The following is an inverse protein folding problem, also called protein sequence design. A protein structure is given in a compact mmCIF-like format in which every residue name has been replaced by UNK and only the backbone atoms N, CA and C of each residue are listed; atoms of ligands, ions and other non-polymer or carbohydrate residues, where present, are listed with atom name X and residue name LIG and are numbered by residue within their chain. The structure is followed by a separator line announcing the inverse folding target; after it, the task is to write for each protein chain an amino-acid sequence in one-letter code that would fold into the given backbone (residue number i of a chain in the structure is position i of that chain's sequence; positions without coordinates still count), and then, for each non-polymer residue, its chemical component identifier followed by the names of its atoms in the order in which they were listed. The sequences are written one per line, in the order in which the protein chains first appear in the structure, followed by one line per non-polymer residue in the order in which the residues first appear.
data_IF_687728099447
#
_entry.id   IF_687728099447
#
_cell.length_a   1.000
_cell.length_b   1.000
_cell.length_c   1.000
_cell.angle_alpha   90.00
_cell.angle_beta   90.00
_cell.angle_gamma   90.00
#
_symmetry.space_group_name_H-M   'P 1'
#
loop_
_entity.id
_entity.type
_entity.pdbx_description
1 polymer ?
#
# COMPACT_ATOMS: atom_id res chain seq x y z
N UNK A 1 -10.71 12.94 24.93
CA UNK A 1 -11.60 12.69 23.95
C UNK A 1 -12.77 11.99 24.43
N UNK A 2 -13.72 12.36 23.04
CA UNK A 2 -15.18 11.26 23.80
C UNK A 2 -15.07 10.12 24.08
N UNK A 3 -15.87 9.39 24.74
CA UNK A 3 -15.61 7.63 25.19
C UNK A 3 -16.15 7.04 24.10
N UNK A 4 -15.10 6.04 23.38
CA UNK A 4 -14.25 5.19 24.13
C UNK A 4 -12.24 6.04 23.85
N UNK A 5 -12.22 6.59 23.27
CA UNK A 5 -10.91 7.33 22.71
C UNK A 5 -10.11 7.73 23.94
N UNK A 6 -9.31 7.75 23.66
CA UNK A 6 -8.15 8.63 24.70
C UNK A 6 -7.81 9.95 24.16
N UNK A 7 -7.43 9.90 22.69
CA UNK A 7 -7.06 11.19 22.29
C UNK A 7 -8.29 11.65 20.89
N UNK A 8 -8.05 13.25 20.91
CA UNK A 8 -9.15 13.64 19.84
C UNK A 8 -8.61 14.76 19.17
N UNK A 9 -8.64 14.71 17.68
CA UNK A 9 -8.01 15.77 16.80
C UNK A 9 -9.56 16.33 16.40
N UNK A 10 -9.68 17.90 16.57
CA UNK A 10 -10.82 18.62 15.95
C UNK A 10 -10.13 19.67 15.01
N UNK A 11 -10.97 19.45 13.98
CA UNK A 11 -10.58 20.22 12.83
C UNK A 11 -11.79 21.05 11.84
N UNK A 12 -12.05 21.97 13.01
CA UNK A 12 -12.62 23.24 12.28
C UNK A 12 -12.80 23.62 10.54
N UNK A 13 -13.85 23.15 9.85
CA UNK A 13 -13.92 23.48 8.37
C UNK A 13 -14.40 24.76 8.00
N UNK A 14 -13.42 25.60 7.26
CA UNK A 14 -13.30 27.05 6.44
C UNK A 14 -14.19 27.40 6.39
N UNK A 15 -15.08 26.90 5.20
CA UNK A 15 -16.05 26.87 4.15
C UNK A 15 -16.64 25.48 3.90
N UNK A 16 -18.00 25.82 3.28
CA UNK A 16 -18.99 24.70 2.41
C UNK A 16 -17.84 23.49 1.66
N UNK A 17 -16.80 24.71 1.40
CA UNK A 17 -16.33 23.19 0.43
C UNK A 17 -15.34 22.61 0.58
N UNK A 18 -14.67 22.96 2.10
CA UNK A 18 -13.64 21.91 2.88
C UNK A 18 -14.78 20.86 3.48
N UNK A 19 -16.13 21.52 3.85
CA UNK A 19 -16.88 20.65 4.43
C UNK A 19 -17.44 19.29 3.00
N UNK A 20 -17.50 19.54 1.59
CA UNK A 20 -17.76 18.44 0.88
C UNK A 20 -16.41 18.09 0.55
N UNK A 21 -14.92 18.31 0.87
CA UNK A 21 -13.72 17.57 0.49
C UNK A 21 -13.86 16.72 1.57
N UNK A 22 -14.00 16.72 3.20
CA UNK A 22 -13.73 16.19 4.04
C UNK A 22 -14.65 14.94 4.07
N UNK A 23 -16.45 15.58 3.61
CA UNK A 23 -17.24 14.18 3.06
C UNK A 23 -17.10 12.78 1.49
N UNK A 24 -16.32 13.99 0.84
CA UNK A 24 -15.27 12.90 0.02
C UNK A 24 -14.13 12.00 0.60
N UNK A 25 -13.70 12.83 1.40
CA UNK A 25 -12.20 12.14 1.75
C UNK A 25 -12.79 11.12 2.77
N UNK A 26 -13.71 10.98 3.83
CA UNK A 26 -14.17 10.04 4.52
C UNK A 26 -14.90 9.31 3.30
N UNK A 27 -15.61 9.17 2.51
CA UNK A 27 -16.42 8.34 1.66
C UNK A 27 -14.99 7.57 0.96
N UNK A 28 -13.84 7.88 0.70
CA UNK A 28 -13.09 7.47 -0.03
C UNK A 28 -12.07 6.55 0.79
N UNK A 29 -12.11 6.64 1.62
CA UNK A 29 -11.51 5.59 3.49
C UNK A 29 -11.80 3.77 2.34
N UNK A 30 -10.43 3.30 2.18
CA UNK A 30 -10.44 2.01 1.63
C UNK A 30 -9.28 1.13 2.95
N UNK A 31 -9.42 -0.18 2.23
CA UNK A 31 -8.67 -1.19 2.97
C UNK A 31 -7.14 -0.70 3.32
N UNK A 32 -6.78 0.12 2.44
CA UNK A 32 -5.04 0.76 2.32
C UNK A 32 -4.87 1.20 3.70
N UNK A 33 -5.70 1.99 4.58
CA UNK A 33 -5.25 2.54 5.60
C UNK A 33 -5.33 1.45 6.62
N UNK A 34 -5.87 0.28 6.32
CA UNK A 34 -5.76 -0.85 7.74
C UNK A 34 -3.88 -1.05 7.33
N UNK A 35 -4.06 -1.76 6.28
CA UNK A 35 -2.70 -2.29 5.86
C UNK A 35 -1.25 -1.34 5.72
N UNK A 36 -1.59 0.02 5.81
CA UNK A 36 -0.84 1.06 5.67
C UNK A 36 -0.60 1.07 7.23
N UNK A 37 -1.33 1.04 8.27
CA UNK A 37 -1.00 0.74 9.69
C UNK A 37 -1.34 -0.27 10.86
N UNK A 38 -0.28 -0.80 10.95
CA UNK A 38 -0.44 -1.88 11.32
C UNK A 38 -0.94 -2.55 12.94
N UNK A 39 -0.81 -1.25 13.43
CA UNK A 39 -1.32 -0.65 15.09
C UNK A 39 -2.92 -0.21 14.96
N UNK A 40 -3.48 -0.30 13.75
CA UNK A 40 -5.12 0.30 13.62
C UNK A 40 -5.68 -1.06 13.48
N UNK A 41 -6.47 -1.79 14.13
CA UNK A 41 -7.68 -2.46 13.73
C UNK A 41 -9.33 -2.11 13.64
N UNK A 42 -9.07 -0.99 13.73
CA UNK A 42 -10.72 0.00 13.39
C UNK A 42 -10.55 0.87 12.46
N UNK A 43 -11.39 0.80 12.06
CA UNK A 43 -11.95 2.52 11.24
C UNK A 43 -13.43 2.62 11.99
N UNK A 44 -13.97 3.75 12.18
CA UNK A 44 -15.55 3.87 12.26
C UNK A 44 -15.43 5.38 11.76
N UNK A 45 -16.33 5.33 10.77
CA UNK A 45 -16.76 6.18 9.86
C UNK A 45 -17.70 7.06 10.00
N UNK A 46 -18.12 7.97 10.33
CA UNK A 46 -19.65 8.82 10.76
C UNK A 46 -19.52 9.96 10.16
N UNK A 47 -20.68 10.39 9.14
CA UNK A 47 -20.53 11.45 8.53
C UNK A 47 -21.67 11.75 7.77
N UNK A 48 -22.23 13.03 8.70
CA UNK A 48 -23.65 13.59 9.05
C UNK A 48 -24.73 12.14 9.89
N UNK A 49 -25.65 12.57 8.58
CA UNK A 49 -26.91 11.18 8.77
C UNK A 49 -26.80 10.09 8.17
N UNK A 50 -25.80 9.54 7.55
CA UNK A 50 -25.27 8.55 6.84
C UNK A 50 -25.19 7.38 7.60
N UNK A 51 -25.75 6.38 7.43
CA UNK A 51 -25.33 5.10 8.14
C UNK A 51 -23.66 4.84 8.74
N UNK A 52 -22.95 4.70 10.07
CA UNK A 52 -21.46 4.61 10.22
C UNK A 52 -21.39 3.23 9.47
N UNK A 53 -20.30 3.84 8.75
CA UNK A 53 -19.42 2.43 8.01
C UNK A 53 -18.43 1.74 9.49
N UNK A 54 -17.95 0.90 9.53
CA UNK A 54 -16.80 0.14 10.00
C UNK A 54 -15.96 -0.39 8.87
N UNK A 55 -14.39 -0.45 9.53
CA UNK A 55 -13.81 -1.17 8.68
C UNK A 55 -12.91 -2.06 9.29
N UNK A 56 -12.36 -3.32 10.01
CA UNK A 56 -11.97 -3.97 10.72
C UNK A 56 -10.60 -4.79 10.11
N UNK A 57 -9.78 -4.72 10.87
CA UNK A 57 -8.86 -5.57 10.01
C UNK A 57 -8.88 -6.80 11.37
N UNK A 58 -8.27 -8.05 10.75
CA UNK A 58 -7.93 -9.27 11.79
C UNK A 58 -7.00 -10.00 11.02
N UNK A 59 -5.96 -11.22 11.53
CA UNK A 59 -5.29 -11.72 10.68
C UNK A 59 -5.94 -13.51 10.96
N UNK A 60 -5.81 -13.80 9.55
CA UNK A 60 -6.68 -14.92 9.75
C UNK A 60 -5.44 -16.32 9.04
N UNK A 61 -5.14 -16.70 9.75
CA UNK A 61 -3.39 -18.14 8.98
C UNK A 61 -2.12 -16.48 8.49
N UNK A 62 -2.02 -16.59 7.72
CA UNK A 62 -1.35 -15.74 6.66
C UNK A 62 -1.72 -14.60 6.50
N UNK A 63 -2.80 -14.25 6.19
CA UNK A 63 -3.68 -13.23 5.52
C UNK A 63 -4.04 -12.16 6.10
N UNK A 64 -4.61 -10.89 5.60
CA UNK A 64 -5.10 -9.76 6.76
C UNK A 64 -6.01 -9.65 6.26
N UNK A 65 -7.26 -9.62 6.86
CA UNK A 65 -8.89 -9.74 6.49
C UNK A 65 -9.45 -8.38 6.85
N UNK A 66 -9.96 -7.69 5.67
CA UNK A 66 -10.67 -6.35 5.68
C UNK A 66 -11.67 -6.77 6.01
N UNK A 67 -12.53 -6.49 6.99
CA UNK A 67 -14.06 -6.54 6.93
C UNK A 67 -14.69 -5.19 6.89
N UNK A 68 -15.02 -4.80 5.76
CA UNK A 68 -15.82 -3.25 5.39
C UNK A 68 -17.42 -4.11 4.85
N UNK A 69 -18.26 -2.86 6.35
CA UNK A 69 -19.43 -2.48 6.27
C UNK A 69 -20.35 -2.20 5.09
N UNK A 70 -19.58 -2.00 4.24
CA UNK A 70 -20.39 -1.15 2.81
C UNK A 70 -19.75 -2.07 1.54
N UNK A 71 -18.39 -2.68 2.02
CA UNK A 71 -17.83 -3.35 0.67
C UNK A 71 -17.81 -4.87 0.80
N UNK A 72 -17.89 -5.14 1.75
CA UNK A 72 -17.84 -6.62 2.31
C UNK A 72 -16.54 -6.96 3.13
N UNK A 73 -15.91 -8.27 2.68
CA UNK A 73 -14.24 -9.27 3.22
C UNK A 73 -13.69 -9.08 2.17
N UNK A 74 -12.48 -8.49 2.11
CA UNK A 74 -11.12 -8.80 1.68
C UNK A 74 -10.08 -9.21 2.23
N UNK A 75 -9.84 -10.68 1.38
CA UNK A 75 -8.24 -11.33 1.77
C UNK A 75 -7.38 -10.59 1.33
N UNK A 76 -6.22 -10.17 2.45
CA UNK A 76 -5.15 -9.94 1.53
C UNK A 76 -3.54 -10.64 1.84
N UNK A 77 -3.22 -11.14 1.04
CA UNK A 77 -1.79 -11.67 1.03
C UNK A 77 -0.81 -10.62 1.12
N UNK A 78 0.02 -10.49 1.90
CA UNK A 78 0.49 -9.36 2.66
C UNK A 78 2.38 -10.17 2.73
N UNK A 79 3.26 -9.26 1.72
CA UNK A 79 4.82 -9.14 2.07
C UNK A 79 5.22 -7.85 3.21
N UNK A 80 5.74 -7.69 4.09
CA UNK A 80 6.60 -6.68 4.64
C UNK A 80 8.06 -6.52 4.56
N UNK A 81 9.02 -5.47 4.16
CA UNK A 81 9.86 -5.62 4.42
C UNK A 81 10.43 -4.22 5.18
N UNK A 82 11.43 -3.74 5.86
CA UNK A 82 12.26 -2.82 6.67
C UNK A 82 13.42 -2.95 7.07
N UNK A 83 13.50 -1.44 7.48
CA UNK A 83 15.02 -1.85 7.86
C UNK A 83 15.42 0.04 8.20
N UNK A 84 17.02 0.04 8.81
CA UNK A 84 17.38 1.00 8.90
C UNK A 84 17.95 1.41 7.77
N UNK A 85 18.10 3.27 7.13
CA UNK A 85 18.36 3.91 6.55
C UNK A 85 19.66 4.34 6.82
N UNK A 86 20.94 4.47 5.73
CA UNK A 86 22.26 4.78 6.12
C UNK A 86 22.49 6.18 5.73
N UNK A 87 22.77 6.78 5.91
CA UNK A 87 23.06 8.45 6.27
C UNK A 87 23.46 8.96 4.89
N UNK A 88 24.21 8.13 4.15
CA UNK A 88 24.45 8.75 2.40
C UNK A 88 23.00 8.68 1.55
N UNK A 89 21.99 7.53 1.81
CA UNK A 89 21.01 7.39 1.22
C UNK A 89 20.15 8.87 1.57
N UNK A 90 19.95 9.36 2.57
CA UNK A 90 19.67 10.27 2.98
C UNK A 90 20.03 12.17 2.79
N UNK A 91 21.30 11.78 2.54
CA UNK A 91 22.29 13.46 2.24
C UNK A 91 20.90 14.71 1.42
N UNK A 92 20.65 14.15 0.95
CA UNK A 92 20.12 15.18 0.42
C UNK A 92 18.25 15.44 0.49
N UNK A 93 18.26 14.69 1.68
CA UNK A 93 16.98 14.60 2.30
C UNK A 93 16.59 15.72 3.48
N UNK A 94 15.17 16.79 3.54
CA UNK A 94 14.78 17.66 4.42
C UNK A 94 15.23 16.89 6.14
N UNK A 95 15.42 17.73 6.61
CA UNK A 95 15.62 16.94 8.04
C UNK A 95 14.97 16.53 9.02
N UNK A 96 13.08 16.29 8.44
CA UNK A 96 12.46 15.37 9.27
C UNK A 96 12.74 14.32 8.65
N UNK A 97 13.01 13.96 7.76
CA UNK A 97 13.45 12.86 6.98
C UNK A 97 14.39 12.16 7.46
N UNK A 98 15.68 12.96 7.67
CA UNK A 98 16.98 12.27 8.24
C UNK A 98 16.92 12.28 9.86
N UNK A 99 15.75 12.52 10.68
CA UNK A 99 15.14 12.20 12.05
C UNK A 99 14.57 11.10 11.60
N UNK A 100 13.87 10.34 10.96
CA UNK A 100 13.34 8.89 10.77
C UNK A 100 14.17 8.11 9.75
N UNK A 101 15.51 7.88 10.44
CA UNK A 101 15.83 7.11 9.11
C UNK A 101 16.02 5.05 8.82
N UNK A 102 14.48 5.21 8.46
CA UNK A 102 13.78 3.80 8.82
C UNK A 102 13.15 3.51 7.23
N UNK A 103 13.28 2.39 6.51
CA UNK A 103 12.42 2.22 5.41
C UNK A 103 11.35 1.12 5.54
N UNK A 104 10.55 1.20 4.75
CA UNK A 104 9.64 -0.20 4.81
C UNK A 104 8.73 0.01 3.66
N UNK A 105 8.53 -1.47 3.17
CA UNK A 105 7.78 -1.89 2.08
C UNK A 105 6.88 -3.15 2.29
N UNK A 106 5.27 -2.65 1.77
CA UNK A 106 4.52 -3.59 2.04
C UNK A 106 3.89 -3.84 0.64
N UNK A 107 3.73 -4.73 -0.22
CA UNK A 107 3.05 -5.52 -0.76
C UNK A 107 1.99 -5.89 -0.88
N UNK A 108 0.62 -5.58 -0.87
CA UNK A 108 -0.43 -6.69 -0.75
C UNK A 108 -1.41 -6.84 -2.17
N UNK A 109 -1.76 -7.97 -2.15
CA UNK A 109 -2.71 -8.71 -3.13
C UNK A 109 -4.16 -9.17 -2.71
N UNK A 110 -4.98 -8.78 -2.89
CA UNK A 110 -6.33 -9.39 -2.78
C UNK A 110 -6.59 -10.99 -3.05
N UNK A 111 -6.85 -11.57 -2.25
CA UNK A 111 -7.28 -13.46 -2.92
C UNK A 111 -8.66 -14.00 -2.92
N UNK A 112 -8.88 -14.52 -3.88
CA UNK A 112 -10.44 -14.87 -4.08
C UNK A 112 -10.87 -16.34 -3.28
N UNK A 113 -11.62 -16.91 -3.03
CA UNK A 113 -12.02 -18.01 -2.63
C UNK A 113 -11.27 -18.97 -2.72
N UNK A 114 -11.13 -19.39 -3.96
CA UNK A 114 -10.04 -20.01 -4.20
C UNK A 114 -8.65 -20.05 -3.86
N UNK A 115 -8.16 -19.05 -3.34
CA UNK A 115 -7.06 -18.64 -3.07
C UNK A 115 -6.16 -17.71 -4.05
N UNK A 116 -6.56 -17.65 -5.16
CA UNK A 116 -6.22 -16.99 -6.56
C UNK A 116 -5.71 -15.82 -6.64
N UNK A 117 -4.73 -14.81 -7.05
CA UNK A 117 -4.95 -13.57 -6.85
C UNK A 117 -6.01 -12.68 -7.50
N UNK A 118 -6.96 -11.70 -6.93
CA UNK A 118 -7.26 -10.87 -7.30
C UNK A 118 -6.78 -9.73 -7.20
N UNK A 119 -7.81 -8.45 -8.69
CA UNK A 119 -7.28 -7.45 -8.77
C UNK A 119 -7.89 -5.89 -7.17
N UNK A 120 -6.86 -5.49 -6.84
CA UNK A 120 -7.21 -4.14 -5.94
C UNK A 120 -8.04 -3.35 -6.31
N UNK A 121 -9.07 -3.25 -5.53
CA UNK A 121 -9.77 -2.21 -5.55
C UNK A 121 -9.22 -0.74 -5.16
N UNK A 122 -8.23 -1.21 -4.28
CA UNK A 122 -7.48 0.31 -4.01
C UNK A 122 -7.07 1.47 -5.45
N UNK A 123 -7.16 2.30 -5.30
CA UNK A 123 -6.57 3.17 -6.57
C UNK A 123 -4.60 2.11 -6.77
N UNK A 124 -4.75 2.29 -8.30
CA UNK A 124 -3.28 2.31 -8.78
C UNK A 124 -2.24 3.36 -8.95
N UNK A 125 -1.97 3.11 -7.66
CA UNK A 125 -0.60 4.32 -7.73
C UNK A 125 0.08 3.91 -6.14
N UNK A 126 1.11 4.47 -6.20
CA UNK A 126 2.51 4.28 -4.90
C UNK A 126 1.47 4.93 -3.64
N UNK A 127 1.41 3.98 -2.68
CA UNK A 127 1.06 4.75 -1.66
C UNK A 127 2.09 5.36 -0.41
N UNK A 128 3.04 6.13 0.27
CA UNK A 128 3.57 6.68 0.35
C UNK A 128 3.37 7.31 2.22
N UNK A 129 2.54 7.23 2.94
CA UNK A 129 1.44 6.05 2.98
C UNK A 129 0.44 6.18 2.25
N UNK A 130 -0.44 7.44 2.30
CA UNK A 130 -1.12 7.58 1.76
C UNK A 130 -1.10 7.93 -0.04
N UNK A 131 -2.40 7.40 -1.00
CA UNK A 131 -2.12 7.56 -2.26
C UNK A 131 -1.53 8.64 -2.92
N UNK A 132 -0.40 8.46 -3.26
CA UNK A 132 0.73 9.39 -4.29
C UNK A 132 0.16 9.64 -5.72
N UNK A 133 0.05 10.28 -6.61
CA UNK A 133 0.28 10.62 -7.96
C UNK A 133 1.19 9.78 -8.94
N UNK A 134 1.45 9.14 -8.14
CA UNK A 134 3.02 7.80 -8.96
C UNK A 134 1.88 6.66 -9.20
N UNK A 135 0.99 6.24 -10.66
CA UNK A 135 0.69 5.06 -11.17
C UNK A 135 1.78 4.51 -10.99
N UNK A 136 0.75 3.02 -11.04
CA UNK A 136 1.28 1.76 -10.32
C UNK A 136 0.64 1.02 -11.14
N UNK A 137 1.57 -0.01 -12.20
CA UNK A 137 1.01 -0.81 -13.29
C UNK A 137 1.46 -2.44 -12.97
N UNK A 138 2.09 -2.69 -11.90
CA UNK A 138 2.10 -4.06 -10.96
C UNK A 138 0.53 -4.43 -10.29
N UNK A 139 0.24 -5.41 -10.48
CA UNK A 139 -1.05 -5.64 -10.05
C UNK A 139 -1.26 -6.09 -8.96
N UNK A 140 -1.10 -5.31 -7.86
CA UNK A 140 -0.39 -5.36 -6.20
C UNK A 140 -1.05 -4.06 -5.71
N UNK A 141 -1.41 -3.39 -4.90
CA UNK A 141 -1.04 -2.35 -3.73
C UNK A 141 0.74 -1.93 -3.53
N UNK A 142 1.29 -1.49 -3.33
CA UNK A 142 2.27 -0.75 -2.56
C UNK A 142 2.09 0.25 -1.77
N UNK A 143 2.40 0.03 -0.64
CA UNK A 143 2.83 0.75 0.25
C UNK A 143 3.82 1.00 0.37
N UNK A 144 4.94 2.04 0.45
CA UNK A 144 6.05 2.23 0.69
C UNK A 144 6.71 3.65 1.31
N UNK A 145 7.34 3.40 2.21
CA UNK A 145 7.94 4.58 2.66
C UNK A 145 9.14 5.94 1.61
N UNK A 146 8.97 6.09 -0.31
CA UNK A 146 8.98 6.16 -0.64
C UNK A 146 8.95 8.14 -0.23
N UNK A 147 10.19 8.61 -0.57
CA UNK A 147 10.49 9.93 -0.25
C UNK A 147 9.94 10.96 -1.24
N UNK A 148 9.02 11.58 -1.17
CA UNK A 148 8.23 12.48 -1.95
C UNK A 148 8.32 13.66 -1.75
N UNK A 149 8.21 14.69 -2.70
CA UNK A 149 8.54 15.78 -4.03
C UNK A 149 7.72 17.01 -2.75
N UNK A 150 8.07 18.03 -2.85
CA UNK A 150 7.83 19.55 -1.89
C UNK A 150 5.74 19.55 -1.99
N UNK A 151 5.52 18.73 -3.27
CA UNK A 151 4.02 18.87 -3.78
C UNK A 151 3.43 17.32 -2.96
N UNK A 152 4.11 16.37 -1.96
CA UNK A 152 3.75 15.18 -2.24
C UNK A 152 2.99 14.57 -2.71
N UNK A 153 3.09 14.91 -3.79
CA UNK A 153 2.73 14.00 -4.80
C UNK A 153 3.45 12.98 -6.01
N UNK A 154 4.57 13.21 -5.66
CA UNK A 154 5.48 12.63 -6.98
C UNK A 154 6.53 11.79 -6.05
N UNK A 155 7.25 11.08 -6.57
CA UNK A 155 8.67 10.04 -5.32
C UNK A 155 9.62 11.10 -6.24
N UNK A 156 10.03 11.89 -5.09
CA UNK A 156 11.45 12.77 -5.27
C UNK A 156 12.62 11.78 -6.08
N UNK A 157 13.12 11.66 -6.98
CA UNK A 157 14.26 11.36 -7.70
C UNK A 157 15.67 10.94 -6.60
N UNK A 158 16.32 10.12 -6.48
CA UNK A 158 17.80 9.85 -5.93
C UNK A 158 17.69 8.46 -4.82
N UNK A 159 19.10 8.16 -4.34
CA UNK A 159 19.47 7.57 -4.14
C UNK A 159 18.46 6.39 -3.13
N UNK A 160 17.68 6.99 -2.56
CA UNK A 160 16.16 6.66 -1.76
C UNK A 160 15.56 5.87 -2.49
N UNK A 161 15.15 6.35 -3.26
CA UNK A 161 13.77 5.67 -4.30
C UNK A 161 14.52 4.97 -4.99
N UNK A 162 15.80 4.57 -5.53
CA UNK A 162 16.72 3.71 -6.02
C UNK A 162 16.23 2.51 -5.04
N UNK A 163 17.01 2.63 -4.10
CA UNK A 163 16.78 1.93 -3.41
C UNK A 163 15.52 1.61 -2.55
N UNK A 164 14.51 1.96 -2.82
CA UNK A 164 13.23 1.55 -2.25
C UNK A 164 12.98 0.73 -3.62
N UNK A 165 13.10 1.14 -4.84
CA UNK A 165 12.58 -0.05 -5.72
C UNK A 165 12.93 -1.29 -5.44
N UNK A 166 14.61 -1.31 -5.44
CA UNK A 166 15.18 -2.58 -5.15
C UNK A 166 14.59 -2.90 -3.82
N UNK A 167 14.06 -2.73 -2.86
CA UNK A 167 14.14 -3.00 -2.34
C UNK A 167 12.35 -3.74 -2.35
N UNK A 168 11.51 -3.05 -3.04
CA UNK A 168 10.03 -3.53 -3.32
C UNK A 168 10.06 -4.51 -3.98
N UNK A 169 11.23 -4.51 -5.21
CA UNK A 169 11.10 -5.52 -6.01
C UNK A 169 11.75 -7.06 -5.44
N UNK A 170 12.83 -6.80 -4.58
CA UNK A 170 12.90 -7.94 -3.43
C UNK A 170 12.04 -8.86 -2.69
N UNK A 171 10.79 -7.94 -2.32
CA UNK A 171 9.81 -7.98 -1.33
C UNK A 171 8.49 -8.92 -2.38
N UNK A 172 8.46 -8.37 -3.97
CA UNK A 172 7.32 -8.72 -4.39
C UNK A 172 7.83 -10.17 -5.16
N UNK A 173 9.40 -10.40 -5.00
CA UNK A 173 9.57 -11.37 -5.77
C UNK A 173 9.74 -12.72 -4.51
N UNK A 174 9.21 -12.14 -3.42
CA UNK A 174 9.21 -12.76 -2.06
C UNK A 174 7.79 -13.49 -1.53
N UNK A 175 6.78 -12.54 -2.27
CA UNK A 175 5.19 -12.37 -2.40
C UNK A 175 4.90 -13.84 -3.59
N UNK A 176 5.55 -13.91 -4.39
CA UNK A 176 5.43 -14.55 -5.77
C UNK A 176 5.58 -16.39 -5.07
N UNK A 177 7.03 -16.28 -4.58
CA UNK A 177 7.43 -17.45 -4.00
C UNK A 177 6.54 -17.99 -2.79
N UNK A 178 6.17 -17.24 -1.98
CA UNK A 178 5.45 -17.60 -0.94
C UNK A 178 4.36 -18.03 -1.02
N UNK A 179 3.73 -17.41 -2.24
CA UNK A 179 2.09 -17.37 -2.66
C UNK A 179 1.61 -19.26 -3.00
N UNK A 180 1.02 -19.18 -2.22
CA UNK A 180 0.26 -20.68 -1.81
C UNK A 180 -1.40 -20.61 -1.71
N UNK A 181 -2.69 -21.47 -2.29
CA UNK A 181 -1.67 -22.73 -3.66
C UNK A 181 -1.46 -21.84 -4.88
N UNK A 182 -0.55 -22.54 -5.49
CA UNK A 182 0.33 -22.12 -6.65
C UNK A 182 -1.19 -22.53 -7.73
N UNK A 183 -1.85 -21.39 -8.23
CA UNK A 183 -2.85 -21.79 -9.24
C UNK A 183 -2.73 -20.91 -10.03
N UNK A 184 -3.07 -20.97 -11.62
CA UNK A 184 -2.55 -20.34 -12.66
C UNK A 184 -2.85 -18.86 -12.88
N UNK A 185 -3.86 -18.49 -11.93
CA UNK A 185 -4.08 -16.96 -11.62
C UNK A 185 -2.98 -16.37 -10.92
N UNK A 186 -1.71 -17.14 -10.32
CA UNK A 186 -0.19 -16.56 -10.37
C UNK A 186 0.04 -15.76 -11.32
N UNK A 187 -0.12 -16.34 -12.73
CA UNK A 187 0.72 -15.48 -13.77
C UNK A 187 0.00 -14.02 -14.08
N UNK A 188 -1.16 -13.77 -13.08
CA UNK A 188 -1.62 -12.65 -13.28
C UNK A 188 -1.32 -11.47 -12.84
N UNK A 189 0.06 -11.71 -11.55
CA UNK A 189 0.66 -10.94 -10.92
C UNK A 189 1.58 -10.45 -11.63
N UNK A 190 2.13 -11.08 -13.05
CA UNK A 190 3.37 -10.74 -13.60
C UNK A 190 3.29 -9.66 -14.36
N UNK A 191 4.48 -8.61 -13.96
CA UNK A 191 4.08 -7.58 -14.60
C UNK A 191 4.16 -7.23 -16.13
N UNK A 192 3.45 -6.41 -16.95
CA UNK A 192 3.37 -6.60 -18.52
C UNK A 192 4.88 -5.68 -18.79
N UNK A 193 4.99 -5.40 -20.21
CA UNK A 193 6.57 -4.77 -20.65
C UNK A 193 6.58 -3.45 -20.67
N UNK A 194 5.34 -2.67 -20.59
CA UNK A 194 5.17 -1.37 -20.10
C UNK A 194 4.85 -0.43 -18.94
N UNK A 195 5.77 0.33 -18.56
CA UNK A 195 5.45 0.63 -17.26
C UNK A 195 4.58 2.07 -17.89
N UNK A 196 3.67 2.84 -16.48
CA UNK A 196 3.09 3.94 -16.73
C UNK A 196 3.20 4.78 -15.97
N UNK A 197 4.78 5.37 -15.80
CA UNK A 197 5.47 5.78 -15.14
C UNK A 197 6.95 5.53 -14.71
N UNK A 198 7.94 6.95 -14.43
CA UNK A 198 9.36 6.52 -14.41
C UNK A 198 9.09 5.67 -12.92
N UNK A 199 8.66 5.70 -12.10
CA UNK A 199 8.95 4.59 -10.55
C UNK A 199 8.56 3.67 -11.15
N UNK A 200 6.97 3.10 -11.66
CA UNK A 200 6.77 2.01 -12.53
C UNK A 200 7.37 1.58 -13.34
N UNK A 201 7.90 1.89 -14.15
CA UNK A 201 8.96 1.56 -15.35
C UNK A 201 10.38 0.74 -13.94
N UNK A 202 10.65 1.55 -13.60
CA UNK A 202 12.13 1.02 -11.99
C UNK A 202 11.77 0.36 -11.46
N UNK A 203 10.56 0.22 -10.80
CA UNK A 203 10.13 -1.18 -10.38
C UNK A 203 9.35 -2.47 -11.42
N UNK A 204 9.17 -2.29 -11.88
CA UNK A 204 8.69 -3.69 -13.21
C UNK A 204 9.48 -3.74 -13.90
N UNK A 205 10.78 -3.61 -14.35
CA UNK A 205 12.22 -3.53 -14.74
C UNK A 205 12.66 -4.01 -13.64
N UNK A 206 12.92 -3.65 -12.34
CA UNK A 206 13.69 -4.81 -10.81
C UNK A 206 12.62 -5.64 -10.79
N UNK A 207 11.75 -6.12 -10.82
CA UNK A 207 11.16 -7.03 -10.51
C UNK A 207 11.16 -8.32 -11.65
N UNK A 208 11.02 -7.80 -12.84
CA UNK A 208 11.18 -8.91 -14.24
C UNK A 208 12.82 -9.32 -13.88
N UNK A 209 13.64 -8.43 -13.55
CA UNK A 209 14.88 -9.04 -13.47
C UNK A 209 15.22 -10.45 -12.27
N UNK A 210 14.05 -10.38 -11.22
CA UNK A 210 14.33 -11.71 -10.20
C UNK A 210 13.19 -12.46 -10.82
N UNK A 211 12.53 -12.45 -11.32
CA UNK A 211 11.20 -13.68 -11.69
C UNK A 211 11.75 -14.51 -12.53
N UNK A 212 12.92 -14.47 -13.29
CA UNK A 212 13.54 -15.30 -13.45
C UNK A 212 13.90 -16.84 -12.88
N UNK A 213 14.61 -16.67 -11.31
CA UNK A 213 14.98 -17.06 -10.36
C UNK A 213 13.62 -17.67 -9.24
N UNK A 214 12.60 -16.90 -9.24
CA UNK A 214 11.48 -17.35 -8.37
C UNK A 214 11.42 -18.52 -8.56
N UNK A 215 10.38 -19.34 -7.55
CA UNK A 215 9.71 -20.49 -8.06
C UNK A 215 8.33 -19.99 -7.88
N UNK A 216 7.64 -19.59 -8.86
CA UNK A 216 6.25 -19.29 -8.36
C UNK A 216 5.38 -20.23 -9.50
N UNK A 217 6.01 -20.34 -10.20
CA UNK A 217 4.98 -21.26 -11.59
C UNK A 217 4.20 -22.52 -11.08
N UNK A 218 3.17 -22.79 -11.53
CA UNK A 218 2.26 -24.01 -11.30
C UNK A 218 3.07 -24.98 -11.79
N UNK A 219 3.08 -26.29 -11.06
CA UNK A 219 3.66 -27.47 -11.86
C UNK A 219 3.02 -27.56 -13.11
N UNK A 220 3.69 -27.93 -14.29
CA UNK A 220 3.17 -28.77 -15.10
C UNK A 220 2.22 -30.00 -15.57
#
# INVERSE_FOLDING_TARGET
APAPYDTAVILPLRDTAAADLAERLLHAVDDALLLALPGLEEIVVEAGDAPSRTLRRRTEGALTVVEDSREGTTRWRTVAAHGPLTPDLLADRPIEERLRPHWSVTWAVPVDADGSPARPRTSPVVHAPTPSEEPLGVPALLIASFPLDSTRRHAAPGPLTDFLVERAADAYAELLAGWRPVTAGILDLVPGPLGKGELDGALRRAVLERLPRTSFLPPA
#
